data_IF_734584057267
#
_entry.id   IF_734584057267
#
_cell.length_a   1.000
_cell.length_b   1.000
_cell.length_c   1.000
_cell.angle_alpha   90.00
_cell.angle_beta   90.00
_cell.angle_gamma   90.00
#
_symmetry.space_group_name_H-M   'P 1'
#
loop_
_entity.id
_entity.type
_entity.pdbx_description
1 polymer ?
#
# COMPACT_ATOMS: atom_id res chain seq x y z
N UNK A 1 -24.06 8.65 7.85
CA UNK A 1 -24.42 7.26 8.20
C UNK A 1 -23.07 6.69 8.47
N UNK A 2 -22.61 6.72 9.82
CA UNK A 2 -21.09 5.67 9.54
C UNK A 2 -21.73 3.96 9.42
N UNK A 3 -21.28 3.95 8.18
CA UNK A 3 -21.35 2.69 7.63
C UNK A 3 -20.80 1.43 8.59
N UNK A 4 -21.45 0.87 9.46
CA UNK A 4 -20.78 -0.48 10.57
C UNK A 4 -19.83 -1.67 9.55
N UNK A 5 -18.80 -0.54 9.53
CA UNK A 5 -17.69 -1.45 8.94
C UNK A 5 -17.62 -3.06 9.50
N UNK A 6 -17.80 -4.32 8.79
CA UNK A 6 -17.47 -5.66 8.99
C UNK A 6 -15.84 -6.08 9.79
N UNK A 7 -16.24 -6.15 10.81
CA UNK A 7 -14.26 -6.66 11.28
C UNK A 7 -13.29 -7.21 10.24
N UNK A 8 -13.12 -7.65 9.11
CA UNK A 8 -12.23 -7.29 8.25
C UNK A 8 -12.67 -6.32 7.88
N UNK A 9 -13.34 -5.60 7.21
CA UNK A 9 -13.19 -4.21 6.15
C UNK A 9 -12.13 -3.24 7.19
N UNK A 10 -12.44 -3.50 8.55
CA UNK A 10 -11.64 -2.43 9.66
C UNK A 10 -10.07 -2.99 9.47
N UNK A 11 -9.81 -4.54 9.56
CA UNK A 11 -8.58 -4.79 9.34
C UNK A 11 -7.92 -4.63 8.01
N UNK A 12 -8.76 -4.74 7.07
CA UNK A 12 -8.18 -4.17 5.55
C UNK A 12 -7.97 -2.99 5.36
N UNK A 13 -8.56 -1.66 6.39
CA UNK A 13 -8.28 -0.48 6.33
C UNK A 13 -7.29 -0.21 6.90
N UNK A 14 -6.73 -0.63 8.02
CA UNK A 14 -5.38 -0.58 8.65
C UNK A 14 -4.14 -1.07 7.79
N UNK A 15 -4.32 -2.32 7.30
CA UNK A 15 -3.66 -2.85 6.07
C UNK A 15 -3.55 -1.83 5.26
N UNK A 16 -4.52 -1.12 4.53
CA UNK A 16 -4.31 -0.54 3.21
C UNK A 16 -3.51 1.25 3.79
N UNK A 17 -3.95 1.50 4.97
CA UNK A 17 -3.51 2.73 5.74
C UNK A 17 -1.38 2.74 5.65
N UNK A 18 -1.19 1.62 6.23
CA UNK A 18 0.23 0.99 6.91
C UNK A 18 0.90 0.72 5.25
N UNK A 19 0.43 0.16 3.66
CA UNK A 19 0.72 0.09 2.71
C UNK A 19 1.08 1.58 2.39
N UNK A 20 -0.26 2.02 1.83
CA UNK A 20 0.17 3.15 1.00
C UNK A 20 1.17 4.72 2.45
N UNK A 21 1.40 4.47 3.43
CA UNK A 21 2.08 5.43 4.16
C UNK A 21 4.08 4.46 3.42
N UNK A 22 4.14 3.57 3.78
CA UNK A 22 5.33 2.92 2.96
C UNK A 22 5.51 2.97 1.91
N UNK A 23 4.63 2.87 1.11
CA UNK A 23 4.85 3.84 -0.79
C UNK A 23 5.45 5.36 -0.61
N UNK A 24 4.24 5.92 0.15
CA UNK A 24 4.73 7.66 -0.03
C UNK A 24 6.09 7.71 1.29
N UNK A 25 6.62 6.65 1.89
CA UNK A 25 7.91 7.09 2.42
C UNK A 25 9.19 6.66 1.52
N UNK A 26 8.84 5.61 1.32
CA UNK A 26 10.07 5.22 -0.23
C UNK A 26 9.90 6.15 -1.49
N UNK A 27 8.72 6.66 -1.95
CA UNK A 27 8.83 7.22 -3.00
C UNK A 27 9.56 8.75 -2.79
N UNK A 28 9.65 9.22 -1.20
CA UNK A 28 10.29 10.61 -0.65
C UNK A 28 11.69 10.19 -0.36
N UNK A 29 12.31 8.58 -0.21
CA UNK A 29 13.62 8.76 0.09
C UNK A 29 14.06 8.30 -1.33
N UNK A 30 13.50 7.73 -2.32
CA UNK A 30 14.10 7.65 -3.61
C UNK A 30 13.78 9.33 -4.22
N UNK A 31 13.02 10.32 -4.07
CA UNK A 31 13.51 11.66 -4.36
C UNK A 31 13.96 12.27 -3.87
N UNK A 32 14.68 12.19 -2.27
CA UNK A 32 15.85 12.79 -1.90
C UNK A 32 16.96 12.83 -2.46
N UNK A 33 17.08 11.20 -2.63
CA UNK A 33 18.33 10.68 -3.24
C UNK A 33 18.69 11.41 -4.48
N UNK A 34 17.38 11.44 -5.66
CA UNK A 34 17.71 12.36 -7.11
C UNK A 34 18.28 13.45 -6.40
N UNK A 35 17.32 14.35 -5.62
CA UNK A 35 17.41 15.77 -5.58
C UNK A 35 18.73 16.13 -4.89
N UNK A 36 19.22 15.40 -3.75
CA UNK A 36 20.82 15.83 -3.41
C UNK A 36 21.93 15.37 -4.12
N UNK A 37 21.34 14.40 -5.23
CA UNK A 37 22.55 13.91 -6.26
C UNK A 37 23.67 13.17 -4.88
N UNK A 38 23.29 12.73 -4.02
CA UNK A 38 23.64 11.54 -3.20
C UNK A 38 24.06 10.39 -4.43
N UNK A 39 25.76 10.12 -4.25
CA UNK A 39 26.05 8.83 -4.76
C UNK A 39 25.68 7.66 -4.30
N UNK A 40 24.81 7.48 -4.85
CA UNK A 40 24.12 5.93 -4.06
C UNK A 40 24.57 5.16 -5.60
N UNK A 41 24.59 3.60 -4.78
CA UNK A 41 25.03 2.79 -5.53
C UNK A 41 23.68 2.45 -6.72
N UNK A 42 23.77 1.84 -7.82
CA UNK A 42 22.88 1.89 -8.69
C UNK A 42 21.84 0.53 -8.03
N UNK A 43 22.61 -0.48 -7.56
CA UNK A 43 21.75 -1.50 -7.11
C UNK A 43 21.10 -1.08 -5.49
N UNK A 44 21.14 0.26 -4.83
CA UNK A 44 20.39 0.37 -3.78
C UNK A 44 19.39 1.27 -4.11
N UNK A 45 19.37 1.76 -5.36
CA UNK A 45 17.84 2.72 -5.84
C UNK A 45 16.72 1.28 -6.76
N UNK A 46 17.45 -0.15 -7.43
CA UNK A 46 17.20 -1.30 -7.91
C UNK A 46 16.51 -1.62 -6.78
N UNK A 47 16.90 -1.69 -5.50
CA UNK A 47 16.29 -2.70 -4.57
C UNK A 47 15.08 -1.80 -4.08
N UNK A 48 15.32 -0.28 -3.63
CA UNK A 48 14.36 0.15 -3.28
C UNK A 48 12.79 0.51 -3.90
N UNK A 49 12.78 1.09 -5.82
CA UNK A 49 12.14 0.28 -6.80
C UNK A 49 11.38 -0.86 -6.25
N UNK A 50 12.33 -2.43 -6.25
CA UNK A 50 11.25 -3.56 -6.18
C UNK A 50 10.72 -3.57 -4.87
N UNK A 51 11.52 -3.26 -3.88
CA UNK A 51 10.24 -2.90 -2.38
C UNK A 51 8.92 -1.96 -2.52
N UNK A 52 9.09 -0.95 -3.37
CA UNK A 52 7.98 -0.04 -4.07
C UNK A 52 6.87 -0.72 -5.10
N UNK A 53 7.84 -1.51 -5.68
CA UNK A 53 6.41 -2.35 -6.63
C UNK A 53 5.94 -3.54 -5.65
N UNK A 54 6.81 -4.21 -4.98
CA UNK A 54 5.97 -5.12 -4.27
C UNK A 54 5.04 -4.69 -3.41
N UNK A 55 4.92 -3.08 -2.75
CA UNK A 55 4.30 -2.95 -1.62
C UNK A 55 3.11 -2.63 -2.60
N UNK A 56 2.85 -1.82 -4.43
CA UNK A 56 1.97 -1.24 -4.85
C UNK A 56 1.68 -2.93 -5.18
N UNK A 57 1.89 -3.80 -5.28
CA UNK A 57 1.42 -4.98 -5.59
C UNK A 57 0.25 -5.14 -4.56
N UNK A 58 1.05 -5.45 -3.60
CA UNK A 58 0.32 -5.92 -1.89
C UNK A 58 -1.19 -4.88 -2.13
N UNK A 59 -1.20 -3.73 -2.47
CA UNK A 59 -2.56 -2.66 -2.53
C UNK A 59 -3.61 -3.24 -3.86
N UNK A 60 -2.96 -3.78 -4.14
CA UNK A 60 -3.76 -4.48 -5.70
C UNK A 60 -4.45 -5.63 -5.17
N UNK A 61 -3.90 -6.82 -4.72
CA UNK A 61 -4.17 -7.68 -3.80
C UNK A 61 -5.03 -7.62 -3.12
N UNK A 62 -5.17 -6.58 -2.20
CA UNK A 62 -5.78 -6.17 -0.66
C UNK A 62 -7.33 -5.18 -1.41
N UNK A 63 -7.02 -4.56 -2.31
CA UNK A 63 -8.50 -4.12 -3.05
C UNK A 63 -9.15 -5.13 -3.94
N UNK A 64 -8.50 -6.15 -4.10
CA UNK A 64 -9.62 -7.79 -4.55
C UNK A 64 -10.16 -8.08 -3.36
N UNK A 65 -9.39 -8.77 -1.93
CA UNK A 65 -10.12 -8.72 -0.72
C UNK A 65 -11.21 -8.17 -0.66
N UNK A 66 -11.05 -6.34 -0.51
CA UNK A 66 -11.79 -5.87 -0.33
C UNK A 66 -13.46 -5.72 -0.71
N UNK A 67 -12.77 -5.94 -2.11
CA UNK A 67 -13.84 -5.90 -3.17
C UNK A 67 -15.22 -7.20 -2.97
N UNK A 68 -13.85 -8.08 -2.67
CA UNK A 68 -15.06 -9.29 -2.55
C UNK A 68 -15.72 -9.32 -0.75
N UNK A 69 -15.06 -8.99 0.34
CA UNK A 69 -15.63 -8.73 1.49
C UNK A 69 -16.91 -7.64 1.25
N UNK A 70 -16.85 -7.06 0.48
CA UNK A 70 -17.69 -5.84 0.05
C UNK A 70 -18.90 -6.46 -0.18
N UNK A 71 -18.67 -7.36 -0.94
CA UNK A 71 -19.42 -8.18 -2.05
C UNK A 71 -20.32 -9.38 -1.29
N UNK A 72 -19.57 -10.18 -0.47
CA UNK A 72 -20.23 -10.69 0.81
C UNK A 72 -21.39 -10.36 1.50
N UNK A 73 -20.75 -9.12 2.50
CA UNK A 73 -21.46 -8.39 3.44
C UNK A 73 -22.52 -7.76 3.34
N UNK A 74 -22.53 -7.07 1.72
CA UNK A 74 -23.62 -6.86 0.85
C UNK A 74 -24.89 -7.80 0.48
N UNK A 75 -24.51 -9.26 0.14
CA UNK A 75 -25.21 -10.52 -0.24
C UNK A 75 -25.75 -10.74 1.45
N UNK A 76 -25.25 -10.87 2.77
CA UNK A 76 -25.37 -11.22 4.09
C UNK A 76 -26.76 -10.20 4.38
N UNK A 77 -27.23 -9.05 3.87
CA UNK A 77 -27.72 -8.26 4.36
C UNK A 77 -29.39 -7.70 3.81
#
# INVERSE_FOLDING_TARGET
>A
MEKNLTPKLKLYKEEFDFLHKKIGDLEWEIATIFFGRKAVIRTEIEALEDRLENYRANIGMLVEKIRDEVTEANKSK
#
